data_IF_051469683753
#
_entry.id   IF_051469683753
#
_cell.length_a   1.000
_cell.length_b   1.000
_cell.length_c   1.000
_cell.angle_alpha   90.00
_cell.angle_beta   90.00
_cell.angle_gamma   90.00
#
_symmetry.space_group_name_H-M   'P 1'
#
loop_
_entity.id
_entity.type
_entity.pdbx_description
1 polymer ?
#
# COMPACT_ATOMS: atom_id res chain seq x y z
N UNK A 1 -69.87 -3.70 -37.38
CA UNK A 1 -68.80 -3.71 -38.37
C UNK A 1 -67.71 -2.45 -37.93
N UNK A 2 -66.86 -2.93 -37.19
CA UNK A 2 -66.08 -1.51 -36.81
C UNK A 2 -64.64 -2.19 -37.32
N UNK A 3 -64.34 -0.79 -38.43
CA UNK A 3 -62.74 -0.90 -39.23
C UNK A 3 -61.84 0.03 -37.80
N UNK A 4 -60.96 -1.31 -37.69
CA UNK A 4 -59.96 -0.88 -36.74
C UNK A 4 -58.87 0.03 -37.68
N UNK A 5 -58.61 1.34 -37.46
CA UNK A 5 -57.11 1.77 -38.70
C UNK A 5 -55.65 1.56 -37.87
N UNK A 6 -55.31 0.82 -38.74
CA UNK A 6 -53.50 1.09 -38.66
C UNK A 6 -52.84 2.12 -38.35
N UNK A 7 -52.29 2.56 -36.83
CA UNK A 7 -51.41 3.82 -37.12
C UNK A 7 -50.15 3.54 -37.86
N UNK A 8 -49.62 3.76 -38.65
CA UNK A 8 -48.10 3.49 -39.13
C UNK A 8 -47.11 4.49 -38.32
N UNK A 9 -46.51 4.30 -37.05
CA UNK A 9 -46.01 4.93 -36.26
C UNK A 9 -44.09 4.83 -37.17
N UNK A 10 -43.87 6.60 -37.83
CA UNK A 10 -42.34 6.41 -38.52
C UNK A 10 -41.47 6.80 -37.70
N UNK A 11 -40.56 6.06 -37.56
CA UNK A 11 -39.20 5.98 -36.65
C UNK A 11 -38.54 7.16 -37.49
N UNK A 12 -38.23 7.87 -37.33
CA UNK A 12 -36.90 8.96 -38.34
C UNK A 12 -35.66 8.76 -36.83
N UNK A 13 -34.31 7.83 -37.48
CA UNK A 13 -33.61 7.73 -37.28
C UNK A 13 -32.65 9.34 -37.38
N UNK A 14 -32.50 10.07 -36.56
CA UNK A 14 -31.09 11.34 -36.84
C UNK A 14 -30.37 10.41 -36.80
N UNK A 15 -29.44 10.18 -37.46
CA UNK A 15 -27.93 9.89 -37.79
C UNK A 15 -27.13 11.28 -36.75
N UNK A 16 -26.73 11.02 -35.60
CA UNK A 16 -25.74 11.97 -34.96
C UNK A 16 -24.85 11.36 -35.36
N UNK A 17 -23.76 12.01 -35.93
CA UNK A 17 -22.37 12.05 -36.35
C UNK A 17 -21.98 12.68 -35.14
N UNK A 18 -21.45 11.93 -34.31
CA UNK A 18 -20.42 13.17 -33.28
C UNK A 18 -19.27 12.08 -33.68
N UNK A 19 -18.10 12.85 -34.37
CA UNK A 19 -17.00 13.20 -33.74
C UNK A 19 -16.32 12.19 -32.86
N UNK A 20 -15.80 11.21 -34.14
CA UNK A 20 -15.12 10.01 -33.89
C UNK A 20 -13.85 10.40 -33.78
N UNK A 21 -13.20 11.83 -33.88
CA UNK A 21 -11.41 12.39 -34.06
C UNK A 21 -10.86 12.17 -32.61
N UNK A 22 -11.57 11.81 -31.40
CA UNK A 22 -10.68 11.96 -30.35
C UNK A 22 -10.27 10.80 -29.88
N UNK A 23 -11.28 9.49 -30.00
CA UNK A 23 -11.09 8.38 -29.31
C UNK A 23 -9.93 7.59 -30.27
N UNK A 24 -9.42 7.85 -31.72
CA UNK A 24 -8.68 6.96 -32.35
C UNK A 24 -7.19 7.51 -31.94
N UNK A 25 -7.06 8.65 -31.42
CA UNK A 25 -5.58 9.49 -31.46
C UNK A 25 -5.25 9.01 -29.58
N UNK A 26 -6.26 8.90 -28.84
CA UNK A 26 -5.90 8.23 -27.54
C UNK A 26 -5.32 6.68 -27.89
N UNK A 27 -6.14 5.87 -28.41
CA UNK A 27 -6.07 4.38 -28.37
C UNK A 27 -4.43 4.08 -29.17
N UNK A 28 -4.19 4.95 -30.18
CA UNK A 28 -2.95 5.12 -30.58
C UNK A 28 -1.92 5.17 -29.82
N UNK A 29 -1.92 5.92 -29.31
CA UNK A 29 -1.03 7.07 -28.01
C UNK A 29 -0.89 5.82 -26.93
N UNK A 30 -1.79 5.25 -26.14
CA UNK A 30 -2.24 4.21 -25.12
C UNK A 30 -1.26 2.47 -25.97
N UNK A 31 -1.30 2.89 -26.90
CA UNK A 31 -1.00 1.29 -27.70
C UNK A 31 0.91 1.88 -27.70
N UNK A 32 1.32 2.50 -27.88
CA UNK A 32 2.97 2.85 -27.72
C UNK A 32 3.52 2.86 -26.40
N UNK A 33 2.02 3.56 -25.10
CA UNK A 33 2.98 3.27 -24.25
C UNK A 33 2.92 2.11 -23.30
N UNK A 34 1.63 1.15 -23.70
CA UNK A 34 1.83 -0.10 -23.52
C UNK A 34 2.73 -1.04 -23.48
N UNK A 35 2.83 -0.89 -25.13
CA UNK A 35 4.50 -1.67 -25.61
C UNK A 35 5.43 -0.94 -24.96
N UNK A 36 5.56 0.13 -24.55
CA UNK A 36 6.83 0.39 -23.67
C UNK A 36 6.64 -0.02 -22.35
N UNK A 37 5.66 -0.63 -21.94
CA UNK A 37 5.27 -1.17 -20.46
C UNK A 37 5.79 -2.49 -20.39
N UNK A 38 5.39 -3.35 -21.54
CA UNK A 38 5.31 -4.62 -21.92
C UNK A 38 7.14 -4.97 -22.33
N UNK A 39 7.36 -4.20 -22.69
CA UNK A 39 8.92 -4.33 -22.98
C UNK A 39 9.94 -4.73 -21.78
N UNK A 40 9.12 -3.52 -20.68
CA UNK A 40 9.85 -3.74 -18.96
C UNK A 40 9.38 -5.08 -18.61
N UNK A 41 8.12 -5.24 -18.67
CA UNK A 41 7.61 -6.22 -18.20
C UNK A 41 8.07 -7.67 -18.62
N UNK A 42 8.74 -7.77 -19.84
CA UNK A 42 9.24 -8.60 -20.48
C UNK A 42 10.89 -9.18 -19.98
N UNK A 43 11.26 -7.52 -20.06
CA UNK A 43 12.76 -7.61 -19.51
C UNK A 43 13.00 -8.01 -17.84
N UNK A 44 11.84 -7.36 -17.15
CA UNK A 44 11.96 -7.79 -15.69
C UNK A 44 10.97 -9.19 -15.69
N UNK A 45 11.17 -10.29 -16.50
CA UNK A 45 10.44 -11.41 -16.44
C UNK A 45 9.66 -11.20 -15.39
N UNK A 46 8.35 -10.49 -15.34
CA UNK A 46 7.42 -10.59 -14.34
C UNK A 46 6.59 -11.00 -14.50
N UNK A 47 5.70 -11.68 -13.74
CA UNK A 47 4.46 -12.74 -13.22
C UNK A 47 3.56 -12.33 -13.45
N UNK A 48 2.99 -10.98 -13.10
CA UNK A 48 2.02 -10.15 -13.49
C UNK A 48 1.94 -8.60 -13.11
N UNK A 49 1.89 -7.90 -13.17
CA UNK A 49 2.02 -6.66 -13.05
C UNK A 49 0.67 -5.60 -13.61
N UNK A 50 0.18 -4.66 -12.53
CA UNK A 50 -0.54 -3.98 -12.18
C UNK A 50 -0.68 -2.69 -11.87
N UNK A 51 -1.51 -1.74 -13.09
CA UNK A 51 -0.91 0.02 -13.30
C UNK A 51 -1.98 0.68 -12.63
N UNK A 52 -2.02 2.02 -11.94
CA UNK A 52 -2.66 2.77 -12.02
C UNK A 52 -2.46 4.13 -12.02
N UNK A 53 -2.55 5.09 -12.91
CA UNK A 53 -2.34 6.74 -12.85
C UNK A 53 -3.52 6.91 -12.50
N UNK A 54 -2.99 8.34 -11.75
CA UNK A 54 -3.89 9.84 -11.44
C UNK A 54 -3.31 10.93 -11.76
N UNK A 55 -4.68 11.64 -12.30
CA UNK A 55 -3.88 12.99 -12.68
C UNK A 55 -5.22 14.00 -12.25
N UNK A 56 -5.11 15.10 -11.95
CA UNK A 56 -6.24 15.80 -11.32
C UNK A 56 -6.97 15.40 -9.93
N UNK A 57 -8.01 14.63 -10.57
CA UNK A 57 -9.58 14.39 -9.90
C UNK A 57 -9.93 13.14 -10.21
N UNK A 58 -9.31 12.34 -11.31
CA UNK A 58 -9.49 11.56 -11.85
C UNK A 58 -8.27 10.53 -11.84
N UNK A 59 -8.82 8.89 -12.05
CA UNK A 59 -7.88 7.69 -12.65
C UNK A 59 -7.95 7.87 -14.07
N UNK A 60 -6.81 8.11 -14.34
CA UNK A 60 -6.44 8.07 -16.37
C UNK A 60 -6.16 7.03 -16.77
N UNK A 61 -5.58 5.82 -16.43
CA UNK A 61 -5.03 4.92 -16.28
C UNK A 61 -5.36 3.98 -15.45
N UNK A 62 -5.63 2.71 -16.04
CA UNK A 62 -5.82 1.08 -14.73
C UNK A 62 -5.42 -0.24 -16.22
N UNK A 63 -4.21 -0.30 -15.90
CA UNK A 63 -4.34 -1.47 -17.18
C UNK A 63 -3.58 -2.85 -16.12
N UNK A 64 -3.61 -4.23 -16.18
CA UNK A 64 -2.58 -5.03 -15.98
C UNK A 64 -2.20 -6.01 -17.14
N UNK A 65 -1.25 -6.29 -16.67
CA UNK A 65 -0.07 -7.53 -17.41
C UNK A 65 -0.10 -9.01 -16.72
N UNK A 66 0.42 -10.13 -17.57
CA UNK A 66 0.44 -11.38 -16.97
C UNK A 66 -0.28 -12.18 -16.64
N UNK A 67 -0.38 -12.58 -15.57
CA UNK A 67 -1.29 -13.77 -14.26
C UNK A 67 -1.47 -13.21 -13.45
N UNK A 68 -2.59 -13.44 -12.75
CA UNK A 68 -2.89 -13.46 -11.60
C UNK A 68 -2.29 -15.48 -10.56
N UNK A 69 -2.29 -16.31 -11.49
CA UNK A 69 -1.69 -17.52 -11.31
C UNK A 69 -1.30 -17.90 -12.31
N UNK A 70 0.12 -18.00 -12.30
CA UNK A 70 1.25 -17.93 -13.28
C UNK A 70 1.17 -19.76 -14.18
N UNK A 71 0.87 -19.67 -15.51
CA UNK A 71 0.83 -21.18 -15.46
C UNK A 71 1.99 -22.27 -15.51
N UNK A 72 1.37 -23.74 -14.76
CA UNK A 72 1.98 -24.53 -14.88
C UNK A 72 1.66 -25.35 -15.89
N UNK A 73 2.83 -26.85 -15.57
CA UNK A 73 2.92 -28.27 -16.34
C UNK A 73 0.73 -28.35 -16.33
N UNK A 74 0.49 -28.15 -15.40
CA UNK A 74 -0.93 -28.99 -14.91
C UNK A 74 -1.66 -27.88 -14.55
N UNK A 75 -1.50 -26.72 -15.18
CA UNK A 75 -2.96 -25.59 -15.33
C UNK A 75 -2.62 -24.47 -15.81
N UNK A 76 -3.34 -24.07 -16.76
CA UNK A 76 -3.60 -23.22 -18.36
C UNK A 76 -3.07 -21.67 -17.17
N UNK A 77 -2.70 -21.82 -16.18
CA UNK A 77 -2.60 -20.01 -15.18
C UNK A 77 -3.94 -19.47 -15.39
N UNK A 78 -3.80 -17.93 -14.40
CA UNK A 78 -5.22 -17.21 -14.85
C UNK A 78 -4.81 -16.08 -14.78
N UNK A 79 -5.15 -15.25 -16.31
CA UNK A 79 -5.06 -14.04 -16.14
C UNK A 79 -5.22 -12.92 -15.36
N UNK A 80 -4.66 -12.18 -15.39
CA UNK A 80 -4.72 -10.98 -14.09
C UNK A 80 -5.69 -10.27 -14.42
N UNK A 81 -6.43 -9.34 -13.21
CA UNK A 81 -7.72 -8.28 -13.58
C UNK A 81 -7.35 -7.27 -13.21
N UNK A 82 -8.22 -5.91 -13.34
CA UNK A 82 -7.88 -4.87 -12.46
C UNK A 82 -8.41 -4.40 -11.25
N UNK A 83 -9.45 -5.69 -11.11
CA UNK A 83 -10.46 -6.20 -9.97
C UNK A 83 -9.68 -7.25 -8.70
N UNK A 84 -8.55 -7.94 -9.06
CA UNK A 84 -7.82 -8.94 -8.69
C UNK A 84 -6.88 -7.80 -7.33
N UNK A 85 -6.56 -8.63 -6.26
CA UNK A 85 -6.64 -8.01 -4.85
C UNK A 85 -4.78 -8.44 -4.82
N UNK A 86 -4.16 -7.91 -4.78
CA UNK A 86 -2.94 -7.68 -4.23
C UNK A 86 -2.16 -7.80 -2.86
N UNK A 87 -1.52 -8.51 -2.37
CA UNK A 87 -1.14 -7.88 -1.18
C UNK A 87 0.00 -7.04 -1.63
N UNK A 88 0.04 -5.43 -0.71
CA UNK A 88 0.78 -4.61 -0.72
C UNK A 88 2.27 -4.24 -0.07
N UNK A 89 2.35 -5.25 0.99
CA UNK A 89 3.73 -4.96 1.68
C UNK A 89 3.66 -3.52 2.34
N UNK A 90 4.86 -3.20 2.50
CA UNK A 90 5.15 -2.07 3.52
C UNK A 90 4.45 -0.89 2.71
N UNK A 91 3.78 -0.63 2.06
CA UNK A 91 2.63 0.50 1.41
C UNK A 91 1.79 0.24 2.44
N UNK A 92 1.15 -0.40 3.08
CA UNK A 92 0.41 -0.70 4.38
C UNK A 92 0.33 -0.02 5.41
N UNK A 93 1.87 0.51 5.46
CA UNK A 93 2.53 1.29 6.82
C UNK A 93 1.52 2.72 6.51
N UNK A 94 1.15 3.18 5.34
CA UNK A 94 0.86 4.12 5.55
C UNK A 94 -0.74 4.85 5.83
N UNK A 95 -1.59 3.46 5.74
CA UNK A 95 -2.57 2.93 6.41
C UNK A 95 -2.77 2.81 7.86
N UNK A 96 -1.48 2.59 8.55
CA UNK A 96 -1.44 2.66 10.49
C UNK A 96 -0.90 4.06 10.14
N UNK A 97 -0.44 4.67 9.34
CA UNK A 97 0.00 6.31 9.86
C UNK A 97 -0.76 7.15 9.95
N UNK A 98 -1.53 7.21 8.97
CA UNK A 98 -3.36 7.31 8.70
C UNK A 98 -4.23 7.35 10.03
N UNK A 99 -4.57 5.84 10.35
CA UNK A 99 -5.08 6.18 11.15
C UNK A 99 -4.93 6.57 12.60
N UNK A 100 -3.30 6.03 12.53
CA UNK A 100 -2.95 7.13 14.08
C UNK A 100 -3.08 8.25 14.28
N UNK A 101 -3.37 9.22 12.95
CA UNK A 101 -2.94 10.65 12.85
C UNK A 101 -4.77 10.99 13.09
N UNK A 102 -5.61 10.28 12.43
CA UNK A 102 -6.81 10.30 12.78
C UNK A 102 -7.18 10.25 14.49
N UNK A 103 -6.76 9.29 14.94
CA UNK A 103 -6.78 9.46 16.45
C UNK A 103 -6.13 10.45 17.50
N UNK A 104 -5.13 11.18 16.83
CA UNK A 104 -4.84 12.37 17.27
C UNK A 104 -5.35 13.32 16.95
N UNK A 105 -5.82 14.10 15.81
CA UNK A 105 -6.78 14.56 15.57
C UNK A 105 -8.27 14.50 16.28
N UNK A 106 -8.52 13.40 16.96
CA UNK A 106 -9.83 12.95 17.80
C UNK A 106 -8.90 13.22 18.90
N UNK A 107 -7.69 13.39 19.63
CA UNK A 107 -7.28 13.67 20.54
C UNK A 107 -7.23 12.11 21.94
N UNK A 108 -7.47 11.18 20.92
CA UNK A 108 -7.26 9.91 21.67
C UNK A 108 -5.93 9.57 22.16
N UNK A 109 -5.09 9.97 21.49
CA UNK A 109 -3.74 10.41 21.63
C UNK A 109 -2.61 11.08 21.01
N UNK A 110 -1.27 11.31 21.97
CA UNK A 110 -0.14 12.30 21.02
C UNK A 110 0.60 11.65 20.30
N UNK A 111 1.47 12.41 19.51
CA UNK A 111 2.30 11.75 19.00
C UNK A 111 3.61 11.50 20.25
N UNK A 112 3.84 12.13 20.89
CA UNK A 112 4.74 12.18 22.01
C UNK A 112 4.40 11.65 23.03
N UNK A 113 3.39 10.71 23.05
CA UNK A 113 2.44 9.86 24.39
C UNK A 113 3.67 8.56 23.85
N UNK A 114 3.91 7.99 25.39
CA UNK A 114 4.67 6.72 25.55
C UNK A 114 3.70 5.62 25.36
N UNK A 115 4.36 4.88 23.88
CA UNK A 115 3.39 3.91 23.89
C UNK A 115 3.46 2.78 25.05
N UNK A 116 3.79 2.74 25.54
CA UNK A 116 3.63 2.01 26.70
C UNK A 116 2.21 1.91 27.57
N UNK A 117 1.38 3.06 27.88
CA UNK A 117 0.34 3.50 28.04
C UNK A 117 -0.83 2.47 27.52
N UNK A 118 -0.77 2.11 26.00
CA UNK A 118 -1.62 1.63 24.99
C UNK A 118 -1.43 -0.13 25.20
N UNK A 119 -0.10 -0.56 25.27
CA UNK A 119 0.32 -1.81 25.29
C UNK A 119 0.23 -2.35 26.06
N UNK A 120 -0.29 -3.70 26.33
CA UNK A 120 -0.28 -4.82 28.12
C UNK A 120 1.36 -4.83 28.65
N UNK A 121 2.20 -4.87 28.36
CA UNK A 121 3.36 -4.76 28.64
C UNK A 121 4.64 -3.65 28.64
N UNK A 122 5.46 -3.69 29.22
CA UNK A 122 6.31 -2.26 29.62
C UNK A 122 7.04 -2.56 27.94
N UNK A 123 7.67 -1.21 27.72
CA UNK A 123 8.34 -1.27 26.20
C UNK A 123 9.19 -0.11 26.56
N UNK A 124 10.66 -0.75 27.02
CA UNK A 124 11.65 -0.06 27.17
C UNK A 124 13.55 -0.55 26.38
N UNK A 125 13.84 0.35 25.68
CA UNK A 125 15.40 -0.33 25.22
C UNK A 125 15.54 -0.54 26.51
N UNK A 126 16.42 -1.87 26.83
CA UNK A 126 17.04 -2.36 28.10
C UNK A 126 18.47 -0.96 28.14
N UNK A 127 19.20 -0.46 27.24
CA UNK A 127 20.15 0.42 27.74
C UNK A 127 19.83 1.71 28.21
N UNK A 128 18.36 1.86 28.22
CA UNK A 128 17.56 3.30 28.12
C UNK A 128 16.63 3.25 28.75
N UNK A 129 16.61 2.76 30.00
CA UNK A 129 15.29 2.48 30.90
C UNK A 129 13.92 3.49 31.03
N UNK A 130 15.12 4.49 31.02
CA UNK A 130 14.70 5.80 31.69
C UNK A 130 13.61 6.56 30.55
N UNK A 131 13.95 6.30 29.21
CA UNK A 131 13.99 7.10 27.89
C UNK A 131 12.43 6.21 27.19
N UNK A 132 11.21 7.17 27.46
CA UNK A 132 9.84 6.36 26.64
C UNK A 132 10.19 6.03 25.02
N UNK A 133 9.68 5.19 24.58
CA UNK A 133 9.82 5.01 23.21
C UNK A 133 8.29 5.67 22.86
N UNK A 134 7.76 6.62 21.84
CA UNK A 134 6.93 7.81 21.84
C UNK A 134 6.24 6.25 20.09
N UNK A 135 4.86 7.45 19.95
CA UNK A 135 4.44 7.02 19.00
C UNK A 135 5.02 7.63 17.90
N UNK A 136 5.53 9.01 17.97
CA UNK A 136 6.26 9.41 16.81
C UNK A 136 7.64 8.75 16.37
N UNK A 137 8.31 8.33 17.39
CA UNK A 137 9.36 7.23 17.36
C UNK A 137 9.39 6.23 16.51
N UNK A 138 7.97 5.37 16.59
CA UNK A 138 7.60 4.05 15.69
C UNK A 138 7.10 4.59 14.76
N UNK A 139 6.42 5.63 14.05
CA UNK A 139 5.75 6.30 13.00
C UNK A 139 7.02 6.72 12.34
N UNK A 140 8.03 7.27 12.87
CA UNK A 140 10.14 7.62 11.81
C UNK A 140 10.47 6.60 12.09
N UNK A 141 10.63 5.50 12.19
CA UNK A 141 11.54 4.57 12.59
C UNK A 141 12.94 4.91 13.28
N UNK A 142 12.52 5.95 14.44
CA UNK A 142 13.50 6.31 15.80
C UNK A 142 13.74 5.52 16.76
N UNK A 143 12.28 4.38 16.97
CA UNK A 143 12.36 3.94 18.37
C UNK A 143 13.57 3.04 18.74
N UNK A 144 14.63 2.92 18.36
CA UNK A 144 15.90 2.66 18.63
C UNK A 144 15.24 0.18 18.40
N UNK A 145 14.50 0.60 18.17
CA UNK A 145 13.97 -0.91 18.16
C UNK A 145 14.58 -1.72 16.45
N UNK A 146 14.39 -2.99 16.43
CA UNK A 146 14.43 -4.04 14.98
C UNK A 146 14.83 -4.94 14.88
N UNK A 147 14.12 -5.55 13.42
CA UNK A 147 13.58 -6.57 13.09
C UNK A 147 14.53 -7.63 13.02
N UNK A 148 15.77 -7.97 14.24
CA UNK A 148 16.36 -9.10 14.46
C UNK A 148 15.41 -10.51 15.01
N UNK A 149 14.77 -10.26 15.94
CA UNK A 149 14.10 -11.48 16.32
C UNK A 149 12.45 -11.54 15.37
N UNK A 150 11.96 -12.47 15.81
CA UNK A 150 10.59 -12.62 15.21
C UNK A 150 9.26 -11.52 15.38
N UNK A 151 9.53 -10.45 14.85
CA UNK A 151 9.01 -9.02 14.17
C UNK A 151 7.64 -9.51 13.99
N UNK A 152 7.56 -10.18 13.88
CA UNK A 152 6.06 -10.56 13.58
C UNK A 152 4.80 -11.08 14.64
N UNK A 153 5.35 -11.25 15.99
CA UNK A 153 5.09 -11.60 17.21
C UNK A 153 5.01 -10.58 18.56
N UNK A 154 4.26 -10.10 19.14
CA UNK A 154 4.26 -9.08 20.26
C UNK A 154 4.97 -9.67 21.47
N UNK A 155 4.84 -11.65 21.32
CA UNK A 155 5.60 -12.16 22.43
C UNK A 155 7.32 -11.76 22.57
N UNK A 156 7.91 -11.49 22.02
CA UNK A 156 9.22 -11.58 21.83
C UNK A 156 9.64 -10.73 22.07
N UNK A 157 8.95 -9.26 21.78
CA UNK A 157 9.46 -7.66 22.49
C UNK A 157 8.80 -7.85 23.70
N UNK A 158 8.07 -8.72 24.48
CA UNK A 158 7.46 -8.32 25.83
C UNK A 158 8.75 -9.06 26.77
N UNK A 159 9.12 -8.09 27.95
CA UNK A 159 10.35 -8.28 28.55
C UNK A 159 9.50 -9.46 29.94
N UNK A 160 8.04 -9.18 29.96
CA UNK A 160 7.16 -10.49 31.13
C UNK A 160 7.77 -12.19 30.26
N UNK A 161 7.28 -12.27 29.34
CA UNK A 161 7.29 -13.60 28.83
C UNK A 161 8.67 -13.90 27.70
N UNK A 162 9.61 -12.96 27.32
CA UNK A 162 10.45 -13.14 26.36
C UNK A 162 11.96 -13.03 27.17
N UNK A 163 12.63 -14.10 27.50
CA UNK A 163 14.22 -13.68 27.68
C UNK A 163 15.23 -12.88 26.76
N UNK A 164 14.66 -13.09 25.56
CA UNK A 164 15.43 -12.68 24.53
C UNK A 164 14.59 -11.04 23.59
N UNK A 165 13.75 -10.35 24.53
CA UNK A 165 13.38 -9.69 24.30
C UNK A 165 14.50 -7.73 24.11
N UNK A 166 15.75 -7.95 24.82
CA UNK A 166 17.08 -7.49 24.74
C UNK A 166 17.20 -7.22 23.25
N UNK A 167 17.20 -8.47 22.28
CA UNK A 167 17.50 -8.67 21.11
C UNK A 167 16.76 -7.73 19.98
N UNK A 168 15.87 -7.24 20.12
CA UNK A 168 14.97 -6.61 19.65
C UNK A 168 15.01 -5.08 19.61
N UNK A 169 16.52 -4.56 20.03
CA UNK A 169 16.38 -3.31 20.47
C UNK A 169 18.15 -3.00 20.26
N UNK A 170 18.29 -2.57 19.24
CA UNK A 170 19.74 -1.69 19.09
C UNK A 170 20.44 -1.06 20.34
N UNK A 171 21.62 -0.24 20.21
CA UNK A 171 22.61 0.01 21.67
C UNK A 171 22.27 1.88 21.18
N UNK A 172 21.45 2.34 20.19
CA UNK A 172 21.05 3.49 20.02
C UNK A 172 19.99 4.12 20.99
N UNK A 173 20.26 5.47 21.68
CA UNK A 173 19.23 6.01 22.36
C UNK A 173 18.28 6.31 21.34
N UNK A 174 16.98 5.73 22.16
CA UNK A 174 15.52 6.16 20.85
C UNK A 174 15.55 7.42 21.03
N UNK A 175 14.91 7.94 19.75
CA UNK A 175 14.69 9.03 19.28
C UNK A 175 15.84 10.13 18.42
N UNK A 176 17.39 9.17 18.32
CA UNK A 176 18.77 9.17 17.74
C UNK A 176 18.48 9.04 16.33
N UNK A 177 18.46 7.82 15.71
CA UNK A 177 18.97 7.36 14.67
C UNK A 177 17.41 6.81 13.94
N UNK A 178 17.43 6.94 12.55
CA UNK A 178 16.81 6.35 11.59
C UNK A 178 17.09 4.51 11.27
N UNK A 179 16.24 4.04 11.76
CA UNK A 179 16.20 2.68 11.22
C UNK A 179 15.49 1.74 11.09
N UNK A 180 15.02 1.31 9.47
CA UNK A 180 13.88 1.05 8.99
C UNK A 180 13.62 -0.59 9.80
N UNK A 181 12.37 -0.41 10.92
CA UNK A 181 12.10 -1.60 11.25
C UNK A 181 10.32 -1.88 11.24
N UNK A 182 10.01 -3.03 10.81
CA UNK A 182 8.94 -3.59 10.79
C UNK A 182 7.90 -3.41 12.22
N UNK A 183 8.56 -3.64 13.34
CA UNK A 183 8.43 -4.12 14.37
C UNK A 183 7.25 -2.53 15.02
N UNK A 184 7.90 -1.65 14.45
CA UNK A 184 7.67 -0.83 14.61
C UNK A 184 6.07 -0.42 14.74
N UNK A 185 6.16 -0.93 13.31
CA UNK A 185 4.20 -0.98 12.56
C UNK A 185 3.65 -1.52 12.70
N UNK A 186 4.04 -2.84 13.60
CA UNK A 186 3.07 -3.80 14.52
C UNK A 186 2.52 -3.10 15.44
N UNK A 187 3.45 -2.59 16.54
CA UNK A 187 3.45 -1.97 17.65
C UNK A 187 2.22 -0.81 17.20
N UNK A 188 2.17 0.09 16.54
CA UNK A 188 1.92 0.70 15.94
C UNK A 188 0.12 0.82 15.97
N UNK A 189 -0.18 -0.54 15.42
CA UNK A 189 -1.39 -1.53 15.20
C UNK A 189 -1.60 -2.07 16.72
N UNK A 190 -1.05 -2.34 17.29
CA UNK A 190 -1.24 -2.82 18.83
C UNK A 190 -1.35 -1.15 19.43
N UNK A 191 -0.93 -0.41 19.40
CA UNK A 191 -1.05 0.99 19.79
C UNK A 191 -2.84 1.50 19.50
N UNK A 192 -3.28 1.06 18.54
CA UNK A 192 -4.37 1.47 18.00
C UNK A 192 -5.62 0.54 18.41
N UNK A 193 -5.00 -0.63 18.66
CA UNK A 193 -6.36 -1.71 19.60
C UNK A 193 -6.29 -0.91 21.15
N UNK A 194 -4.84 -0.51 21.07
CA UNK A 194 -5.36 0.07 22.77
C UNK A 194 -5.72 1.25 23.44
N UNK A 195 -5.65 1.94 22.63
CA UNK A 195 -6.44 2.90 22.28
C UNK A 195 -7.57 3.59 22.16
N UNK A 196 -8.09 2.34 21.74
CA UNK A 196 -9.62 2.24 20.75
C UNK A 196 -10.27 1.04 21.73
N UNK A 197 -9.85 0.32 21.89
CA UNK A 197 -10.31 -0.73 22.34
C UNK A 197 -11.19 -1.52 21.00
N UNK A 198 -10.95 -1.82 19.94
CA UNK A 198 -11.35 -2.40 19.11
C UNK A 198 -10.02 -3.29 18.19
N UNK A 199 -10.22 -3.52 17.46
CA UNK A 199 -9.66 -4.94 16.62
C UNK A 199 -8.98 -3.66 15.70
N UNK A 200 -7.26 -4.00 15.27
CA UNK A 200 -6.78 -3.08 14.42
C UNK A 200 -7.39 -3.12 12.76
N UNK A 201 -7.80 -4.10 12.08
CA UNK A 201 -8.57 -4.16 10.73
C UNK A 201 -9.64 -3.33 10.40
N UNK A 202 -10.65 -3.90 11.68
CA UNK A 202 -11.94 -3.31 12.07
C UNK A 202 -11.65 -1.73 11.96
N UNK A 203 -10.93 -1.45 12.57
CA UNK A 203 -10.34 0.67 12.67
C UNK A 203 -10.14 0.62 11.54
N UNK A 204 -9.35 0.12 10.42
CA UNK A 204 -8.75 0.60 9.26
C UNK A 204 -10.02 0.84 8.25
N UNK A 205 -10.74 -0.59 8.63
CA UNK A 205 -11.94 -0.45 7.63
C UNK A 205 -13.03 0.68 7.65
N UNK A 206 -13.66 1.05 9.11
CA UNK A 206 -14.70 2.12 9.31
C UNK A 206 -13.81 3.21 8.97
N UNK A 207 -12.53 3.66 9.59
CA UNK A 207 -12.12 4.91 9.72
C UNK A 207 -11.49 4.83 7.95
N UNK A 208 -11.10 4.59 7.07
CA UNK A 208 -10.61 4.90 6.27
C UNK A 208 -11.13 4.31 4.66
N UNK A 209 -11.31 2.66 5.11
CA UNK A 209 -12.00 1.90 3.35
C UNK A 209 -13.33 2.22 3.51
N UNK A 210 -14.26 2.30 4.26
CA UNK A 210 -15.55 2.39 3.80
C UNK A 210 -15.68 4.24 3.80
N UNK A 211 -15.15 5.23 4.37
CA UNK A 211 -15.41 6.27 4.31
C UNK A 211 -15.04 6.58 2.32
N UNK A 212 -13.49 5.71 1.94
CA UNK A 212 -13.34 6.66 0.52
C UNK A 212 -14.27 5.27 -0.58
N UNK A 213 -14.86 4.32 0.15
CA UNK A 213 -15.56 3.08 -1.07
C UNK A 213 -14.53 2.26 -1.45
N UNK A 214 -13.89 1.66 -0.92
CA UNK A 214 -12.54 0.98 -0.98
C UNK A 214 -12.61 0.00 -1.01
N UNK A 215 -12.14 -1.61 -1.34
CA UNK A 215 -12.37 -2.91 -1.33
C UNK A 215 -11.00 -3.29 -1.17
N UNK A 216 -11.08 -4.13 0.40
CA UNK A 216 -9.66 -4.49 0.76
C UNK A 216 -9.84 -5.11 1.81
N UNK A 217 -8.41 -4.48 2.68
CA UNK A 217 -8.34 -5.20 4.01
C UNK A 217 -7.17 -6.08 4.66
N UNK A 218 -7.42 -5.76 5.53
CA UNK A 218 -5.80 -6.40 6.30
C UNK A 218 -6.41 -7.90 6.88
N UNK A 219 -7.62 -8.37 6.77
CA UNK A 219 -7.95 -9.46 7.27
C UNK A 219 -8.56 -10.33 5.96
N UNK A 220 -8.08 -11.02 5.87
CA UNK A 220 -8.29 -12.09 4.73
C UNK A 220 -9.37 -12.75 4.71
N UNK A 221 -10.17 -13.19 5.72
CA UNK A 221 -11.21 -13.80 6.14
C UNK A 221 -12.32 -13.32 5.03
N UNK A 222 -12.58 -11.59 5.48
CA UNK A 222 -13.50 -10.82 5.17
C UNK A 222 -13.55 -10.40 3.44
N UNK A 223 -12.32 -11.06 2.77
CA UNK A 223 -11.88 -10.96 1.69
C UNK A 223 -12.30 -12.08 0.69
N UNK A 224 -12.84 -11.82 -0.84
CA UNK A 224 -12.75 -12.85 -1.97
C UNK A 224 -11.35 -13.31 -1.88
N UNK A 225 -11.24 -14.56 -1.44
CA UNK A 225 -10.08 -15.24 -2.06
C UNK A 225 -9.70 -15.85 -3.38
N UNK A 226 -10.62 -15.75 -4.13
CA UNK A 226 -10.89 -16.04 -5.52
C UNK A 226 -10.01 -14.83 -6.19
N UNK A 227 -9.79 -13.63 -5.44
CA UNK A 227 -9.43 -12.49 -6.03
C UNK A 227 -7.97 -12.38 -5.71
N UNK A 228 -7.16 -13.11 -5.01
CA UNK A 228 -5.98 -12.65 -4.56
C UNK A 228 -4.85 -13.60 -5.35
N UNK A 229 -4.17 -12.50 -5.78
CA UNK A 229 -3.03 -12.58 -6.57
C UNK A 229 -1.78 -13.02 -5.86
N UNK A 230 -1.43 -14.71 -6.69
CA UNK A 230 -0.65 -15.28 -6.29
C UNK A 230 0.76 -14.70 -6.60
N UNK A 231 1.88 -14.91 -5.62
CA UNK A 231 3.07 -14.13 -5.47
C UNK A 231 3.99 -15.15 -5.73
N UNK A 232 5.20 -14.69 -6.16
CA UNK A 232 6.03 -15.63 -6.84
C UNK A 232 7.59 -15.49 -6.63
N UNK A 233 8.68 -16.00 -6.28
CA UNK A 233 10.01 -15.72 -5.71
C UNK A 233 10.72 -16.38 -7.26
N UNK A 234 11.66 -14.88 -7.33
CA UNK A 234 12.49 -15.39 -8.44
C UNK A 234 14.00 -15.86 -8.12
N UNK A 235 13.98 -17.67 -8.27
CA UNK A 235 15.41 -17.92 -7.93
C UNK A 235 16.12 -17.79 -9.32
N UNK A 236 17.42 -16.96 -8.99
CA UNK A 236 18.78 -16.54 -9.52
C UNK A 236 19.79 -17.95 -10.20
N UNK A 237 19.68 -18.83 -9.57
CA UNK A 237 20.26 -19.96 -9.98
C UNK A 237 19.89 -20.76 -10.87
N UNK A 238 18.56 -21.47 -10.50
CA UNK A 238 17.71 -21.63 -11.32
C UNK A 238 16.76 -21.08 -12.46
N UNK A 239 17.15 -19.43 -12.83
CA UNK A 239 15.96 -19.17 -13.49
C UNK A 239 14.39 -19.31 -13.36
N UNK A 240 14.15 -20.03 -12.14
CA UNK A 240 12.70 -20.46 -11.98
C UNK A 240 11.96 -19.36 -11.27
N UNK A 241 10.63 -19.48 -11.15
CA UNK A 241 9.57 -18.77 -10.17
C UNK A 241 8.98 -19.56 -9.24
N UNK A 242 9.18 -19.72 -8.19
CA UNK A 242 8.68 -20.50 -7.31
C UNK A 242 6.96 -19.64 -6.65
N UNK A 243 5.98 -20.20 -6.06
CA UNK A 243 4.76 -19.64 -5.67
C UNK A 243 5.73 -19.48 -3.95
N UNK A 244 5.10 -18.06 -3.71
CA UNK A 244 5.16 -18.12 -1.75
C UNK A 244 3.95 -18.61 -1.80
N UNK A 245 3.28 -19.28 -0.97
CA UNK A 245 2.20 -19.66 -0.37
C UNK A 245 1.90 -19.03 1.06
N UNK A 246 3.36 -18.76 1.25
CA UNK A 246 2.96 -18.37 3.03
C UNK A 246 2.47 -16.46 2.84
N UNK A 247 2.49 -15.77 1.48
CA UNK A 247 2.13 -14.45 1.63
C UNK A 247 0.88 -14.46 1.44
N UNK A 248 0.15 -15.25 1.68
CA UNK A 248 -1.88 -15.37 1.74
C UNK A 248 -1.95 -16.33 3.38
N UNK A 249 -0.96 -17.24 3.46
CA UNK A 249 -1.12 -18.01 4.74
C UNK A 249 -2.58 -17.65 5.66
N UNK A 250 -3.90 -18.45 5.71
CA UNK A 250 -4.34 -18.31 6.60
C UNK A 250 -4.00 -18.25 8.13
N UNK A 251 -3.75 -17.17 8.40
CA UNK A 251 -4.39 -17.76 10.02
C UNK A 251 -5.82 -17.49 9.94
N UNK A 252 -7.06 -17.89 9.23
CA UNK A 252 -8.29 -17.57 9.48
C UNK A 252 -8.82 -17.89 10.33
N UNK A 253 -8.26 -19.41 10.56
CA UNK A 253 -8.85 -19.57 12.08
C UNK A 253 -8.97 -19.12 13.55
N UNK A 254 -7.45 -18.91 13.60
CA UNK A 254 -6.83 -17.99 14.52
C UNK A 254 -7.63 -16.87 14.84
N UNK A 255 -7.67 -15.92 13.81
CA UNK A 255 -8.62 -14.51 13.75
C UNK A 255 -9.61 -15.04 13.79
N UNK A 256 -10.45 -15.66 13.60
CA UNK A 256 -11.75 -15.89 13.85
C UNK A 256 -12.04 -16.50 15.63
N UNK A 257 -11.08 -17.57 15.58
CA UNK A 257 -11.29 -18.15 17.32
C UNK A 257 -10.95 -17.70 18.43
N UNK A 258 -9.35 -17.27 17.76
CA UNK A 258 -8.27 -17.06 18.91
C UNK A 258 -7.83 -15.55 19.33
N UNK A 259 -8.38 -14.52 18.32
CA UNK A 259 -8.07 -13.31 18.26
C UNK A 259 -8.22 -12.27 19.72
N UNK A 260 -7.16 -11.91 20.31
CA UNK A 260 -6.70 -11.16 21.61
C UNK A 260 -6.22 -9.88 21.28
N UNK A 261 -7.02 -9.10 21.41
CA UNK A 261 -6.70 -7.20 21.72
C UNK A 261 -5.21 -6.76 22.56
N UNK A 262 -4.57 -5.96 21.31
CA UNK A 262 -2.89 -6.19 21.68
C UNK A 262 -1.85 -6.89 22.12
N UNK A 263 -2.48 -8.44 21.51
CA UNK A 263 -1.59 -9.48 21.07
C UNK A 263 -1.58 -10.34 19.99
N UNK A 264 -2.51 -10.52 19.61
CA UNK A 264 -2.80 -11.23 18.00
C UNK A 264 -2.43 -10.38 16.83
N UNK A 265 -2.21 -9.06 16.78
CA UNK A 265 -1.89 -8.26 15.97
C UNK A 265 -0.98 -8.53 14.86
N UNK A 266 -0.38 -9.19 15.06
CA UNK A 266 0.51 -10.48 14.21
C UNK A 266 0.27 -11.21 13.36
N UNK A 267 -1.46 -11.69 13.52
CA UNK A 267 -2.18 -12.30 12.30
C UNK A 267 -2.89 -11.59 11.09
N UNK A 268 -2.69 -10.42 11.18
CA UNK A 268 -3.47 -8.83 10.46
C UNK A 268 -2.13 -8.28 10.07
N UNK A 269 -1.19 -8.50 10.29
CA UNK A 269 0.13 -7.71 9.82
C UNK A 269 0.30 -6.31 9.39
N UNK A 270 -0.13 -5.17 10.40
CA UNK A 270 -0.21 -4.21 10.10
C UNK A 270 0.99 -3.31 9.44
N UNK A 271 1.95 -3.72 9.17
CA UNK A 271 3.40 -3.76 8.80
C UNK A 271 2.88 -3.51 7.32
N UNK A 272 2.03 -4.70 6.47
CA UNK A 272 2.61 -5.18 5.48
C UNK A 272 1.28 -5.82 4.91
N UNK A 273 0.41 -6.03 5.53
CA UNK A 273 -0.97 -7.24 5.32
C UNK A 273 -2.01 -6.84 4.69
N UNK A 274 -2.02 -5.39 4.14
CA UNK A 274 -2.90 -5.08 3.11
C UNK A 274 -3.10 -5.40 1.80
N UNK A 275 -4.52 -6.00 1.69
CA UNK A 275 -4.55 -6.50 0.43
C UNK A 275 -5.85 -5.57 -0.44
N UNK A 276 -5.60 -5.34 -1.92
CA UNK A 276 -6.32 -4.12 -2.24
C UNK A 276 -6.13 -4.16 -4.07
N UNK A 277 -7.06 -3.71 -4.66
CA UNK A 277 -6.67 -3.40 -5.98
C UNK A 277 -5.98 -2.35 -6.77
N UNK A 278 -5.09 -2.03 -7.11
CA UNK A 278 -4.82 -1.27 -8.49
C UNK A 278 -5.31 -0.12 -8.26
N UNK A 279 -6.94 0.19 -8.10
CA UNK A 279 -7.39 1.30 -8.92
C UNK A 279 -7.94 1.64 -7.38
N UNK A 280 -8.21 0.86 -6.40
CA UNK A 280 -8.72 1.25 -5.10
C UNK A 280 -7.40 1.58 -4.49
N UNK A 281 -6.00 0.90 -4.16
CA UNK A 281 -5.13 1.87 -4.07
C UNK A 281 -4.81 3.51 -4.54
N UNK A 282 -5.21 3.42 -5.57
CA UNK A 282 -5.27 4.74 -6.48
C UNK A 282 -6.42 5.64 -6.12
N UNK A 283 -7.15 5.11 -5.33
CA UNK A 283 -8.27 6.42 -4.54
C UNK A 283 -7.67 6.80 -3.28
N UNK A 284 -6.99 5.67 -2.69
CA UNK A 284 -6.54 5.92 -1.22
C UNK A 284 -5.13 6.81 -1.79
N UNK A 285 -4.37 6.78 -2.70
CA UNK A 285 -3.39 7.70 -3.05
C UNK A 285 -4.07 9.51 -3.58
N UNK A 286 -5.16 8.98 -4.13
CA UNK A 286 -5.68 10.56 -4.43
C UNK A 286 -6.02 10.93 -3.40
N UNK A 287 -6.49 10.58 -2.10
CA UNK A 287 -6.92 11.30 -0.67
C UNK A 287 -5.93 12.29 -0.36
N UNK A 288 -4.69 11.56 -0.43
CA UNK A 288 -3.06 11.87 -0.06
C UNK A 288 -2.68 13.23 -0.86
N UNK A 289 -2.75 13.12 -2.22
CA UNK A 289 -3.04 14.02 -2.98
C UNK A 289 -3.67 15.41 -2.94
N UNK A 290 -5.16 15.23 -2.34
CA UNK A 290 -6.22 16.33 -2.16
C UNK A 290 -6.09 16.64 -0.80
N UNK A 291 -4.86 16.58 -0.22
CA UNK A 291 -4.84 17.21 1.37
C UNK A 291 -5.48 16.03 2.48
N UNK A 292 -5.78 14.81 2.37
CA UNK A 292 -6.64 14.41 3.22
C UNK A 292 -7.96 14.17 2.69
N UNK A 293 -8.10 14.36 1.89
CA UNK A 293 -10.05 14.35 1.38
C UNK A 293 -9.95 13.45 -0.27
N UNK A 294 -11.19 13.28 -0.20
CA UNK A 294 -11.51 12.63 -1.35
C UNK A 294 -13.08 12.26 -1.96
N UNK A 295 -13.39 13.41 -2.85
CA UNK A 295 -15.14 13.92 -2.95
C UNK A 295 -15.79 14.37 -1.78
N UNK A 296 -16.34 13.53 -1.17
CA UNK A 296 -16.95 14.25 0.25
C UNK A 296 -16.28 13.40 1.74
N UNK A 297 -15.45 12.51 1.36
CA UNK A 297 -14.90 12.28 2.47
C UNK A 297 -13.54 12.60 3.00
N UNK A 298 -13.72 13.22 4.36
CA UNK A 298 -12.49 14.20 5.03
C UNK A 298 -12.28 12.77 5.68
N UNK A 299 -10.94 12.51 5.05
CA UNK A 299 -9.63 11.16 6.15
C UNK A 299 -8.85 11.70 7.48
N UNK A 300 -8.17 12.95 6.82
CA UNK A 300 -7.69 13.63 7.47
C UNK A 300 -7.18 15.27 7.19
N UNK A 301 -7.09 16.12 8.33
CA UNK A 301 -7.05 17.00 7.72
C UNK A 301 -5.53 17.55 7.06
N UNK A 302 -5.79 18.76 6.14
CA UNK A 302 -4.38 19.06 5.36
C UNK A 302 -3.14 19.07 6.34
N UNK A 303 -3.27 19.76 7.59
CA UNK A 303 -2.05 19.44 8.46
C UNK A 303 -1.53 18.14 8.75
N UNK A 304 -2.16 17.23 9.09
CA UNK A 304 -1.79 15.66 9.37
C UNK A 304 -1.22 15.36 7.80
N UNK A 305 -2.27 15.55 6.80
CA UNK A 305 -1.05 14.79 5.79
C UNK A 305 -0.12 15.52 5.35
N UNK A 306 0.11 16.98 5.72
CA UNK A 306 1.20 17.43 5.74
C UNK A 306 2.43 16.75 6.74
N UNK A 307 1.86 16.47 7.43
CA UNK A 307 2.97 15.59 8.62
C UNK A 307 3.34 14.76 8.29
N UNK A 308 2.58 13.94 7.44
CA UNK A 308 2.85 12.50 6.66
C UNK A 308 4.26 12.46 5.76
N UNK A 309 3.97 13.62 5.29
CA UNK A 309 5.02 13.84 3.89
C UNK A 309 6.39 14.82 4.27
N UNK A 310 6.45 15.48 5.73
CA UNK A 310 7.52 16.10 6.04
C UNK A 310 8.66 14.82 6.57
N UNK A 311 9.93 15.58 6.76
CA UNK A 311 11.07 14.54 6.59
C UNK A 311 11.47 15.67 8.04
N UNK A 312 11.28 13.98 8.68
CA UNK A 312 11.74 14.35 10.41
C UNK A 312 12.87 13.43 10.45
N UNK A 313 13.58 12.63 9.59
CA UNK A 313 15.38 12.33 9.68
C UNK A 313 16.32 12.53 8.90
N UNK A 314 16.23 13.85 8.78
CA UNK A 314 16.94 14.20 8.00
C UNK A 314 17.62 13.82 6.51
N UNK A 315 18.79 13.17 6.00
CA UNK A 315 19.01 12.56 5.04
C UNK A 315 18.58 11.07 4.33
N UNK A 316 17.63 10.96 5.06
CA UNK A 316 16.86 9.21 4.96
C UNK A 316 15.28 9.94 4.23
N UNK A 317 14.84 11.16 4.42
CA UNK A 317 14.09 12.08 3.80
C UNK A 317 12.89 10.66 3.96
N UNK A 318 12.21 10.81 5.53
CA UNK A 318 11.04 9.78 5.75
C UNK A 318 10.43 10.66 6.81
N UNK A 319 8.86 11.13 6.64
CA UNK A 319 8.39 11.57 7.29
C UNK A 319 7.30 10.25 8.02
N UNK A 320 6.30 10.07 8.22
CA UNK A 320 4.73 9.40 8.87
C UNK A 320 4.19 8.44 7.51
N UNK A 321 5.54 7.52 7.66
CA UNK A 321 5.16 6.35 6.63
C UNK A 321 5.20 6.64 5.16
N UNK A 322 5.81 7.42 4.64
CA UNK A 322 5.60 8.30 3.35
C UNK A 322 7.58 8.54 3.12
N UNK A 323 8.06 8.52 2.20
CA UNK A 323 9.68 8.89 1.71
C UNK A 323 9.27 9.96 0.67
N UNK A 324 10.23 10.68 0.75
CA UNK A 324 10.37 11.87 -0.38
C UNK A 324 11.96 11.52 -1.33
N UNK A 325 10.69 11.08 -2.05
CA UNK A 325 11.39 11.03 -3.89
C UNK A 325 12.08 11.85 -4.42
N UNK A 326 13.37 12.47 -4.34
CA UNK A 326 14.20 13.19 -4.84
C UNK A 326 15.06 12.95 -6.05
N UNK A 327 14.92 13.98 -7.26
CA UNK A 327 15.51 13.00 -8.34
C UNK A 327 15.01 11.95 -9.70
N UNK A 328 14.01 11.35 -9.00
CA UNK A 328 13.31 10.11 -9.49
C UNK A 328 12.69 11.20 -11.04
N UNK A 329 11.93 11.93 -10.77
CA UNK A 329 12.03 13.13 -11.94
C UNK A 329 12.48 14.46 -11.73
N UNK A 330 13.18 14.92 -12.87
CA UNK A 330 13.61 16.40 -13.24
C UNK A 330 13.14 16.93 -12.35
N UNK A 331 14.04 18.07 -11.33
CA UNK A 331 12.95 19.35 -10.64
C UNK A 331 11.58 18.94 -9.90
N UNK A 332 11.26 17.69 -9.59
CA UNK A 332 10.29 17.53 -8.75
C UNK A 332 10.65 16.09 -7.58
N UNK A 333 10.26 16.63 -6.38
CA UNK A 333 9.92 15.89 -5.26
C UNK A 333 8.65 14.94 -5.48
N UNK A 334 8.43 13.79 -5.45
CA UNK A 334 7.72 12.93 -5.36
C UNK A 334 7.35 12.02 -3.68
N UNK A 335 6.47 12.21 -3.23
CA UNK A 335 5.98 11.26 -1.94
C UNK A 335 5.37 10.27 -2.04
N UNK A 336 5.49 9.02 -1.17
CA UNK A 336 4.61 7.64 -0.99
C UNK A 336 5.77 6.81 -0.46
N UNK A 337 4.99 5.66 -0.48
CA UNK A 337 5.92 4.67 -0.07
C UNK A 337 6.14 3.08 -0.95
N UNK A 338 7.42 2.50 -0.89
CA UNK A 338 7.36 0.91 -1.75
C UNK A 338 7.03 0.31 -1.04
N UNK A 339 7.21 -1.17 -1.58
CA UNK A 339 6.80 -2.10 -0.50
C UNK A 339 7.32 -3.36 -1.30
N UNK A 340 7.49 -4.42 -0.26
CA UNK A 340 8.63 -5.97 -1.18
C UNK A 340 8.38 -6.69 -0.24
N UNK A 341 8.34 -8.02 -0.52
CA UNK A 341 8.14 -9.04 0.12
C UNK A 341 7.53 -10.04 -0.61
N UNK A 342 7.99 -11.65 -0.75
CA UNK A 342 7.81 -12.87 -1.20
C UNK A 342 7.12 -12.54 -2.64
N UNK A 343 8.76 -12.32 -3.46
CA UNK A 343 8.53 -11.29 -4.79
C UNK A 343 7.85 -10.60 -4.68
N UNK A 344 6.84 -10.49 -4.44
CA UNK A 344 6.23 -8.84 -5.02
C UNK A 344 6.74 -7.60 -4.47
N UNK A 345 6.73 -6.74 -5.23
CA UNK A 345 7.04 -5.22 -5.74
C UNK A 345 6.14 -4.28 -5.63
N UNK A 346 6.05 -3.07 -5.06
CA UNK A 346 4.69 -2.38 -5.17
C UNK A 346 5.23 -0.96 -4.56
N UNK A 347 4.68 -0.20 -5.54
CA UNK A 347 4.87 1.12 -4.88
C UNK A 347 3.54 2.18 -4.74
N UNK A 348 3.41 3.33 -4.67
CA UNK A 348 2.40 4.20 -4.24
C UNK A 348 2.95 5.12 -4.13
N UNK A 349 3.07 5.95 -5.31
CA UNK A 349 3.99 6.81 -5.36
C UNK A 349 3.55 8.54 -5.97
N UNK A 350 3.22 9.32 -5.47
CA UNK A 350 2.47 11.02 -6.18
C UNK A 350 3.38 12.51 -5.99
N UNK A 351 2.99 13.17 -6.99
CA UNK A 351 3.41 14.33 -7.06
C UNK A 351 2.03 15.50 -6.52
N UNK A 352 1.95 15.58 -5.29
CA UNK A 352 0.66 16.62 -5.05
C UNK A 352 0.69 17.94 -5.31
N UNK A 353 2.34 18.26 -6.10
CA UNK A 353 2.39 19.77 -6.60
C UNK A 353 1.16 19.44 -8.37
N UNK A 354 1.90 18.60 -8.96
CA UNK A 354 1.20 18.78 -10.20
C UNK A 354 0.04 17.50 -10.19
N UNK A 355 -0.43 16.84 -9.22
CA UNK A 355 -1.90 16.39 -9.06
C UNK A 355 -1.57 15.40 -9.76
N UNK A 356 -0.27 14.45 -9.53
CA UNK A 356 -0.08 13.35 -10.69
C UNK A 356 0.73 12.44 -9.55
N UNK A 357 -0.09 10.77 -9.95
CA UNK A 357 0.24 9.49 -9.16
C UNK A 357 0.17 8.59 -9.59
N UNK A 358 0.94 7.50 -9.23
CA UNK A 358 1.26 6.40 -10.01
C UNK A 358 1.12 5.15 -8.61
N UNK A 359 0.29 4.15 -9.06
CA UNK A 359 0.39 2.89 -8.35
C UNK A 359 0.83 1.75 -8.97
N UNK A 360 2.01 0.41 -8.78
CA UNK A 360 2.79 0.06 -9.34
C UNK A 360 2.76 -1.03 -8.66
N UNK A 361 2.13 -2.21 -9.24
CA UNK A 361 2.23 -3.88 -8.09
C UNK A 361 2.58 -5.17 -9.15
N UNK A 362 3.63 -5.36 -8.75
CA UNK A 362 4.32 -6.50 -9.30
C UNK A 362 3.99 -7.59 -8.40
N UNK A 363 3.58 -9.18 -8.92
CA UNK A 363 3.54 -10.17 -8.12
C UNK A 363 4.91 -11.28 -8.09
N UNK A 364 5.56 -10.94 -8.89
CA UNK A 364 7.24 -11.52 -8.92
C UNK A 364 7.89 -11.20 -10.17
N UNK A 365 8.95 -10.84 -9.81
CA UNK A 365 10.45 -10.34 -11.15
C UNK A 365 11.12 -11.03 -10.78
N UNK A 366 12.38 -11.00 -11.70
CA UNK A 366 14.03 -11.33 -11.75
C UNK A 366 14.17 -10.28 -11.32
N UNK A 367 13.92 -9.04 -10.84
CA UNK A 367 14.70 -7.66 -10.38
C UNK A 367 15.16 -7.11 -9.36
N UNK A 368 16.08 -6.34 -9.29
CA UNK A 368 17.07 -6.17 -8.18
C UNK A 368 17.01 -4.69 -7.51
N UNK A 369 17.36 -4.20 -6.41
CA UNK A 369 17.28 -3.39 -5.87
C UNK A 369 18.40 -1.88 -6.28
N UNK A 370 18.70 -1.12 -6.82
CA UNK A 370 19.64 -0.35 -7.35
C UNK A 370 19.88 1.07 -6.69
N UNK A 371 21.06 1.67 -6.23
CA UNK A 371 20.51 2.93 -5.52
C UNK A 371 19.49 3.18 -4.99
N UNK A 372 18.75 2.40 -4.26
CA UNK A 372 17.83 2.81 -3.77
C UNK A 372 16.59 2.53 -3.85
N UNK A 373 16.31 2.11 -4.84
CA UNK A 373 15.00 2.65 -5.78
C UNK A 373 15.02 0.79 -6.47
N UNK A 374 14.08 0.11 -6.08
CA UNK A 374 13.64 -0.80 -7.33
C UNK A 374 13.84 -1.02 -8.72
N UNK A 375 14.24 -1.54 -9.34
CA UNK A 375 14.62 -1.43 -10.75
C UNK A 375 13.04 -1.13 -11.59
N UNK A 376 11.96 -2.08 -11.36
CA UNK A 376 10.76 -1.80 -11.92
C UNK A 376 10.59 -0.34 -11.55
N UNK A 377 10.35 -0.02 -10.63
CA UNK A 377 9.69 1.20 -10.08
C UNK A 377 10.23 2.46 -10.94
N UNK A 378 11.65 2.66 -10.64
CA UNK A 378 12.28 3.50 -11.67
C UNK A 378 12.06 3.93 -13.03
N UNK A 379 11.75 2.90 -13.74
CA UNK A 379 12.03 3.30 -15.18
C UNK A 379 10.20 3.39 -16.00
N UNK A 380 9.31 2.54 -14.82
CA UNK A 380 7.52 2.53 -14.96
C UNK A 380 7.54 4.17 -14.72
N UNK A 381 8.09 4.74 -13.50
CA UNK A 381 7.35 5.82 -12.76
C UNK A 381 7.94 7.35 -13.73
N UNK A 382 9.47 7.03 -14.30
CA UNK A 382 9.40 8.37 -15.29
C UNK A 382 8.61 7.79 -16.77
N UNK A 383 8.71 6.81 -17.44
CA UNK A 383 7.90 6.38 -18.75
C UNK A 383 6.50 6.97 -18.20
N UNK A 384 5.85 6.67 -17.18
CA UNK A 384 4.59 7.37 -16.83
C UNK A 384 4.11 8.60 -16.91
N UNK A 385 5.25 9.26 -15.60
CA UNK A 385 5.40 10.58 -15.69
C UNK A 385 5.88 11.51 -16.66
N UNK A 386 6.26 11.44 -17.44
CA UNK A 386 6.68 11.86 -19.08
C UNK A 386 5.36 12.19 -19.68
N UNK A 387 5.17 10.57 -20.39
CA UNK A 387 3.89 10.16 -20.63
C UNK A 387 2.54 11.03 -20.81
N UNK A 388 2.33 11.33 -19.25
CA UNK A 388 1.11 11.77 -18.69
C UNK A 388 1.35 13.15 -18.66
N UNK A 389 2.43 13.76 -18.54
CA UNK A 389 2.80 15.26 -18.49
C UNK A 389 2.86 16.01 -19.87
N UNK A 390 2.99 15.45 -20.89
CA UNK A 390 2.85 15.70 -22.03
C UNK A 390 2.07 15.39 -22.90
N UNK A 391 0.81 15.10 -22.68
CA UNK A 391 -0.49 14.83 -22.93
C UNK A 391 -1.36 15.46 -22.31
N UNK A 392 -1.30 16.98 -22.23
CA UNK A 392 -2.22 18.03 -21.55
C UNK A 392 -2.77 18.53 -22.64
#
# INVERSE_FOLDING_TARGET
MLRVGCKTILFIFVLLECAFSGVASDNENHSSLEAQIEAIFNKMKMTGLGIAVVKGDSIVYVHSWGYKEVPTVNNQGILLKNDDLFRIASVSKTFVATAILQLVEEGVLNLDDDVQKFLKFPLRNPSYRDKPITVRMLLTHTSSINDSQRWWSLDIINPIISDNYAKCFSETKPGMEYKYCNYNYLLLGAVIEGATGNRFDTEIDSRIMKPLDIQGGFNCNLLDSTKFVRLYRYNKESGVFREDDEAYRPYRYQIQTHYTLGKSIGLVYPDSGMKITTTDLAKYMMMHMKGGTLRQATILSLRSEMMMRENYVGKNNYGFAFRQYRGLVPNTTLYGQTGGGFGLKSAMIFDPKHQMGFVIICSGSASEYIDGYNDIHKPLIKLLYNYFSEND
#
